data_IF_712235138710
#
_entry.id   IF_712235138710
#
_cell.length_a   1.000
_cell.length_b   1.000
_cell.length_c   1.000
_cell.angle_alpha   90.00
_cell.angle_beta   90.00
_cell.angle_gamma   90.00
#
_symmetry.space_group_name_H-M   'P 1'
#
loop_
_entity.id
_entity.type
_entity.pdbx_description
1 polymer ?
#
# COMPACT_ATOMS: atom_id res chain seq x y z
N UNK A 1 -12.51 -2.54 38.60
CA UNK A 1 -12.30 -1.39 37.93
C UNK A 1 -10.99 -1.15 37.48
N UNK A 2 -10.42 -0.95 36.08
CA UNK A 2 -9.63 -0.53 35.91
C UNK A 2 -9.15 0.83 37.45
N UNK A 3 -8.06 1.52 37.83
CA UNK A 3 -8.02 2.42 38.43
C UNK A 3 -7.35 3.57 37.58
N UNK A 4 -8.92 3.91 37.11
CA UNK A 4 -9.14 4.96 36.49
C UNK A 4 -7.84 6.74 37.10
N UNK A 5 -6.72 6.20 36.64
CA UNK A 5 -5.69 7.50 36.56
C UNK A 5 -6.23 9.24 36.30
N UNK A 6 -6.50 10.06 36.74
CA UNK A 6 -6.62 11.12 36.75
C UNK A 6 -5.84 12.20 36.87
N UNK A 7 -5.40 12.84 35.42
CA UNK A 7 -4.14 14.28 35.75
C UNK A 7 -4.85 15.41 35.34
N UNK A 8 -3.88 16.23 34.95
CA UNK A 8 -4.26 17.64 34.89
C UNK A 8 -3.50 18.12 33.76
N UNK A 9 -4.32 18.53 32.85
CA UNK A 9 -3.45 19.43 31.66
C UNK A 9 -2.73 20.59 31.79
N UNK A 10 -1.57 20.53 32.24
CA UNK A 10 -0.54 21.87 32.22
C UNK A 10 0.01 22.71 31.40
N UNK A 11 0.12 21.93 30.09
CA UNK A 11 0.70 22.69 29.12
C UNK A 11 0.12 22.14 27.85
N UNK A 12 -0.52 23.26 26.53
CA UNK A 12 -0.65 22.80 25.69
C UNK A 12 -0.36 23.47 24.30
N UNK A 13 0.95 22.55 23.26
CA UNK A 13 1.75 23.47 22.31
C UNK A 13 1.28 23.01 20.80
N UNK A 14 0.21 23.18 20.51
CA UNK A 14 0.00 22.93 19.29
C UNK A 14 -0.96 21.93 19.39
N UNK A 15 -0.48 20.37 18.80
CA UNK A 15 -0.86 18.95 19.18
C UNK A 15 -0.29 17.95 19.77
N UNK A 16 0.79 18.64 20.65
CA UNK A 16 1.05 18.33 22.30
C UNK A 16 1.16 18.93 23.59
N UNK A 17 0.34 17.82 24.34
CA UNK A 17 -0.18 18.31 24.85
C UNK A 17 0.44 17.43 27.11
N UNK A 18 1.08 18.03 27.43
CA UNK A 18 1.45 18.30 28.50
C UNK A 18 0.30 17.89 30.15
N UNK A 19 0.47 17.19 30.59
CA UNK A 19 -0.54 16.28 31.52
C UNK A 19 0.48 15.87 33.27
N UNK A 20 -0.33 16.16 34.12
CA UNK A 20 0.73 15.66 35.20
C UNK A 20 -0.50 15.11 35.81
N UNK A 21 0.21 13.63 36.43
CA UNK A 21 -0.72 12.31 37.35
C UNK A 21 0.38 12.41 38.80
N UNK A 22 -0.79 13.47 40.42
CA UNK A 22 0.03 12.77 41.03
C UNK A 22 -0.39 11.95 41.80
N UNK A 23 -1.58 11.44 41.54
CA UNK A 23 -1.76 10.58 42.22
C UNK A 23 -2.15 9.16 41.12
N UNK A 24 -1.69 7.75 41.80
CA UNK A 24 -1.66 6.44 40.81
C UNK A 24 -0.21 6.35 40.44
N UNK A 25 -0.49 5.71 39.75
CA UNK A 25 0.20 5.06 38.61
C UNK A 25 0.60 5.94 37.15
N UNK A 26 2.05 6.35 36.99
CA UNK A 26 2.05 7.15 35.91
C UNK A 26 1.60 6.41 34.48
N UNK A 27 0.90 7.06 33.73
CA UNK A 27 0.61 6.68 32.18
C UNK A 27 2.20 6.01 31.73
N UNK A 28 1.96 4.61 31.04
CA UNK A 28 3.06 4.16 30.10
C UNK A 28 3.01 5.15 29.11
N UNK A 29 4.22 4.63 28.16
CA UNK A 29 4.65 5.19 27.04
C UNK A 29 3.21 4.40 25.75
N UNK A 30 2.81 4.97 24.80
CA UNK A 30 2.02 4.77 24.40
C UNK A 30 0.58 4.73 24.71
N UNK A 31 0.35 4.84 25.97
CA UNK A 31 -1.13 4.87 26.52
C UNK A 31 -1.89 5.71 26.34
N UNK A 32 -3.28 5.80 25.89
CA UNK A 32 -3.83 6.45 25.74
C UNK A 32 -4.38 7.62 27.12
N UNK A 33 -4.61 8.73 26.70
CA UNK A 33 -5.45 9.51 27.35
C UNK A 33 -6.18 10.61 27.01
N UNK A 34 -7.69 10.72 27.61
CA UNK A 34 -8.84 11.16 27.12
C UNK A 34 -9.26 12.56 28.21
N UNK A 35 -9.46 13.21 27.22
CA UNK A 35 -9.37 14.50 27.69
C UNK A 35 -11.11 15.34 27.05
N UNK A 36 -12.24 15.57 28.15
CA UNK A 36 -13.21 16.04 27.96
C UNK A 36 -12.96 17.25 27.60
N UNK A 37 -13.92 17.46 26.02
CA UNK A 37 -13.52 18.97 25.59
C UNK A 37 -14.82 19.84 26.12
N UNK A 38 -15.16 21.56 26.17
CA UNK A 38 -15.83 21.75 26.37
C UNK A 38 -17.28 21.43 25.50
N UNK A 39 -17.44 20.79 24.24
CA UNK A 39 -18.41 21.07 22.68
C UNK A 39 -18.93 19.46 23.55
N UNK A 40 -18.12 18.84 24.31
CA UNK A 40 -18.92 17.67 24.62
C UNK A 40 -18.19 16.51 24.14
N UNK A 41 -17.46 16.57 23.62
CA UNK A 41 -16.26 15.28 22.76
C UNK A 41 -15.82 14.81 23.52
N UNK A 42 -15.03 13.74 23.20
CA UNK A 42 -13.56 12.96 23.95
C UNK A 42 -12.13 13.29 23.27
N UNK A 43 -11.28 14.16 23.33
CA UNK A 43 -9.85 14.18 22.70
C UNK A 43 -9.18 13.03 23.04
N UNK A 44 -8.65 12.04 22.31
CA UNK A 44 -7.77 11.14 22.14
C UNK A 44 -6.47 11.85 21.97
N UNK A 45 -5.29 11.48 23.34
CA UNK A 45 -3.80 11.39 22.82
C UNK A 45 -3.16 10.65 23.30
N UNK A 46 -1.96 10.21 22.71
CA UNK A 46 -1.11 9.30 23.13
C UNK A 46 0.47 9.64 23.79
N UNK A 47 0.72 8.97 25.08
CA UNK A 47 1.81 9.22 25.86
C UNK A 47 3.21 9.06 24.80
N UNK A 48 3.50 10.49 24.90
CA UNK A 48 5.14 10.06 23.81
C UNK A 48 6.09 9.99 24.86
N UNK A 49 6.67 10.52 26.38
CA UNK A 49 7.91 11.17 26.74
C UNK A 49 7.08 11.28 28.33
N UNK A 50 7.96 10.66 29.55
CA UNK A 50 8.48 10.94 30.63
C UNK A 50 9.32 12.12 30.33
N UNK A 51 8.30 13.04 31.38
CA UNK A 51 9.31 14.79 31.94
C UNK A 51 9.59 14.33 32.74
N UNK A 52 9.16 13.76 33.96
CA UNK A 52 9.86 13.74 35.17
C UNK A 52 8.80 14.61 35.72
N UNK A 53 8.72 15.16 37.66
CA UNK A 53 7.99 15.44 38.47
C UNK A 53 6.18 15.17 38.07
N UNK A 54 5.88 13.55 37.88
CA UNK A 54 4.99 12.91 37.52
C UNK A 54 3.76 13.47 36.20
N UNK A 55 4.72 14.28 34.95
CA UNK A 55 4.63 14.74 34.14
C UNK A 55 4.62 13.94 32.76
N UNK A 56 3.85 13.90 32.02
CA UNK A 56 3.20 12.84 30.47
C UNK A 56 3.43 13.97 29.47
N UNK A 57 4.04 13.88 28.16
CA UNK A 57 3.73 14.81 27.38
C UNK A 57 3.00 13.67 26.48
N UNK A 58 1.95 14.06 26.21
CA UNK A 58 1.27 13.25 24.94
C UNK A 58 1.48 14.28 23.14
N UNK A 59 0.66 13.14 22.44
CA UNK A 59 0.71 13.72 21.53
C UNK A 59 -0.86 13.52 20.91
N UNK A 60 -1.81 14.73 20.46
CA UNK A 60 -3.32 14.62 20.20
C UNK A 60 -3.09 14.03 19.16
N UNK A 61 -4.60 12.89 19.00
CA UNK A 61 -5.60 12.23 17.76
C UNK A 61 -6.00 13.28 17.32
N UNK A 62 -6.46 14.19 17.63
CA UNK A 62 -7.48 15.21 17.37
C UNK A 62 -7.31 16.91 17.13
N UNK A 63 -7.59 17.65 16.74
CA UNK A 63 -8.16 19.10 16.90
C UNK A 63 -7.79 19.43 18.80
N UNK A 64 -6.66 20.69 19.20
CA UNK A 64 -6.48 20.37 20.36
C UNK A 64 -7.14 22.21 20.79
N UNK A 65 -7.94 22.90 19.89
CA UNK A 65 -9.09 23.68 20.24
C UNK A 65 -9.61 23.59 21.30
N UNK A 66 -9.70 24.84 21.80
CA UNK A 66 -10.59 25.22 23.03
C UNK A 66 -10.05 24.37 24.50
N UNK A 67 -9.18 23.59 24.30
CA UNK A 67 -8.30 23.14 25.47
C UNK A 67 -7.76 23.72 26.42
N UNK A 68 -7.60 23.64 27.69
CA UNK A 68 -7.20 25.04 28.20
C UNK A 68 -6.39 24.05 29.75
N UNK A 69 -5.59 24.60 30.41
CA UNK A 69 -4.83 24.15 31.63
C UNK A 69 -5.66 24.41 32.82
N UNK A 70 -5.54 22.94 33.54
CA UNK A 70 -6.41 22.52 34.63
C UNK A 70 -7.68 21.25 34.34
N UNK A 71 -7.89 21.15 32.73
CA UNK A 71 -8.55 20.39 32.18
C UNK A 71 -8.50 18.93 32.98
N UNK A 72 -9.12 18.10 33.17
CA UNK A 72 -8.81 16.48 33.50
C UNK A 72 -8.20 15.71 32.20
N UNK A 73 -7.45 14.94 32.46
CA UNK A 73 -6.67 13.79 31.56
C UNK A 73 -7.10 13.14 32.46
N UNK A 74 -7.71 11.82 31.80
CA UNK A 74 -7.68 10.51 32.17
C UNK A 74 -6.98 9.51 31.47
N UNK A 75 -6.24 8.66 32.10
CA UNK A 75 -5.11 7.48 31.86
C UNK A 75 -6.33 6.35 31.32
N UNK A 76 -6.52 5.86 30.67
CA UNK A 76 -6.99 4.44 30.41
C UNK A 76 -6.61 3.28 30.51
N UNK A 77 -5.16 3.24 30.82
CA UNK A 77 -4.03 2.29 31.23
C UNK A 77 -3.66 0.97 29.93
N UNK A 78 -4.38 2.03 28.99
CA UNK A 78 -3.59 0.68 27.74
C UNK A 78 -3.31 1.52 26.51
N UNK A 79 -2.83 1.08 25.27
CA UNK A 79 -2.68 2.05 24.62
C UNK A 79 -4.01 2.47 23.78
N UNK A 80 -4.06 2.93 22.78
CA UNK A 80 -5.12 3.19 21.84
C UNK A 80 -5.91 1.65 21.27
N UNK A 81 -7.30 1.11 21.71
CA UNK A 81 -7.35 -0.50 20.77
C UNK A 81 -8.37 0.39 19.68
N UNK A 82 -8.96 -0.87 18.65
CA UNK A 82 -9.44 -0.42 17.51
C UNK A 82 -10.42 -1.67 17.24
N UNK A 83 -11.19 -1.26 17.17
CA UNK A 83 -12.25 -2.87 16.59
C UNK A 83 -11.26 -3.76 15.59
N UNK A 84 -11.56 -5.12 15.78
CA UNK A 84 -11.05 -5.92 14.42
C UNK A 84 -12.38 -7.19 13.94
N UNK A 85 -12.26 -7.44 13.16
CA UNK A 85 -13.18 -8.67 13.05
C UNK A 85 -13.66 -8.60 11.13
N UNK A 86 -14.64 -9.50 11.17
CA UNK A 86 -15.62 -9.39 9.34
C UNK A 86 -16.38 -8.52 10.23
N UNK A 87 -16.62 -8.04 11.19
CA UNK A 87 -17.91 -6.91 11.52
C UNK A 87 -17.54 -5.24 10.85
N UNK A 88 -15.94 -5.21 10.82
CA UNK A 88 -15.20 -3.73 9.97
C UNK A 88 -15.13 -4.17 8.33
N UNK A 89 -15.36 -5.33 8.01
CA UNK A 89 -15.71 -5.32 6.32
C UNK A 89 -17.14 -4.59 5.51
N UNK A 90 -16.82 -3.58 4.87
CA UNK A 90 -17.54 -2.83 4.11
C UNK A 90 -17.25 -1.38 5.02
N UNK A 91 -16.86 -1.36 5.75
CA UNK A 91 -16.58 -0.01 6.77
C UNK A 91 -15.66 1.16 6.53
N UNK A 92 -15.72 1.96 7.28
CA UNK A 92 -14.59 3.18 6.56
C UNK A 92 -14.58 3.91 8.33
N UNK A 93 -13.35 3.70 8.51
CA UNK A 93 -12.78 4.51 10.39
C UNK A 93 -11.44 5.47 10.28
N UNK A 94 -11.95 5.92 11.25
CA UNK A 94 -10.46 7.19 11.25
C UNK A 94 -9.69 6.33 12.41
N UNK A 95 -8.20 7.10 12.76
CA UNK A 95 -7.46 6.11 13.57
C UNK A 95 -7.62 5.55 15.11
N UNK A 96 -8.76 5.82 15.37
CA UNK A 96 -8.98 5.95 16.91
C UNK A 96 -10.04 4.15 16.34
N UNK A 97 -10.30 4.03 14.91
CA UNK A 97 -11.44 2.62 14.78
C UNK A 97 -12.62 3.37 15.11
N UNK A 98 -13.31 4.63 15.08
CA UNK A 98 -14.22 5.44 14.84
C UNK A 98 -14.84 5.50 13.67
N UNK A 99 -16.30 4.68 13.52
CA UNK A 99 -16.94 4.80 11.88
C UNK A 99 -16.74 6.61 11.35
N UNK A 100 -16.41 6.82 10.32
CA UNK A 100 -16.50 7.78 9.45
C UNK A 100 -17.51 7.76 8.10
N UNK A 101 -18.36 6.71 7.68
CA UNK A 101 -19.35 6.68 7.16
C UNK A 101 -20.59 6.62 7.05
N UNK A 102 -20.75 6.95 7.76
CA UNK A 102 -21.60 7.74 8.82
C UNK A 102 -23.24 6.55 9.05
N UNK A 103 -22.70 5.74 9.23
CA UNK A 103 -23.39 4.12 10.32
C UNK A 103 -22.48 3.87 11.52
N UNK A 104 -23.98 3.47 12.24
CA UNK A 104 -23.12 2.56 13.42
C UNK A 104 -22.29 2.13 13.97
N UNK A 105 -21.59 2.59 14.67
CA UNK A 105 -19.94 1.70 14.87
C UNK A 105 -20.77 -0.02 14.86
N UNK A 106 -19.74 -0.63 14.22
CA UNK A 106 -19.61 -2.02 14.29
C UNK A 106 -19.97 -2.81 15.46
N UNK A 107 -20.92 -4.36 15.78
CA UNK A 107 -20.66 -4.28 16.57
C UNK A 107 -19.53 -6.00 16.08
N UNK A 108 -18.34 -5.38 17.81
CA UNK A 108 -16.91 -6.50 17.15
C UNK A 108 -17.03 -7.09 18.78
N UNK A 109 -16.43 -8.44 19.22
CA UNK A 109 -16.25 -8.89 20.47
C UNK A 109 -14.94 -8.41 21.14
N UNK A 110 -13.91 -8.08 19.86
CA UNK A 110 -12.74 -7.85 19.91
C UNK A 110 -12.22 -6.39 19.70
N UNK A 111 -11.41 -5.70 20.69
CA UNK A 111 -10.42 -4.79 20.16
C UNK A 111 -8.87 -5.27 20.19
N UNK A 112 -7.97 -4.53 19.74
CA UNK A 112 -6.80 -4.60 19.71
C UNK A 112 -5.97 -3.43 20.10
N UNK A 113 -5.05 -3.29 20.71
CA UNK A 113 -4.26 -2.25 20.77
C UNK A 113 -3.20 -1.75 19.47
N UNK A 114 -2.85 -1.08 19.09
CA UNK A 114 -2.47 -0.57 17.30
C UNK A 114 -0.90 -0.70 17.62
N UNK A 115 -0.39 -0.37 19.14
CA UNK A 115 0.73 -0.98 19.18
C UNK A 115 1.55 -2.18 19.65
N UNK A 116 1.61 -3.12 18.57
CA UNK A 116 1.96 -4.53 19.06
C UNK A 116 3.64 -4.62 18.50
N UNK A 117 4.02 -5.99 19.00
CA UNK A 117 5.27 -6.15 18.60
C UNK A 117 4.92 -7.01 16.95
N UNK A 118 5.65 -7.07 16.02
CA UNK A 118 6.34 -7.87 14.93
C UNK A 118 6.16 -9.46 15.22
N UNK A 119 5.65 -10.14 14.42
CA UNK A 119 5.33 -11.41 14.85
C UNK A 119 7.09 -12.23 15.45
N UNK A 120 7.32 -13.00 16.25
CA UNK A 120 8.43 -13.42 16.35
C UNK A 120 9.26 -14.43 15.46
N UNK A 121 9.95 -14.81 15.45
CA UNK A 121 11.17 -15.58 14.64
C UNK A 121 9.88 -16.94 14.30
N UNK A 122 10.32 -17.17 15.70
CA UNK A 122 9.49 -18.82 15.75
C UNK A 122 8.11 -19.16 14.75
N UNK A 123 7.28 -17.76 14.96
CA UNK A 123 5.79 -17.62 14.22
C UNK A 123 6.11 -17.01 12.73
N UNK A 124 6.73 -16.78 11.79
CA UNK A 124 6.91 -16.22 10.57
C UNK A 124 6.95 -17.71 9.68
N UNK A 125 6.59 -17.29 8.24
CA UNK A 125 6.98 -18.61 7.51
C UNK A 125 7.99 -18.29 6.62
N UNK A 126 9.11 -19.62 6.71
CA UNK A 126 10.30 -19.30 5.88
C UNK A 126 9.33 -19.73 4.37
N UNK A 127 8.47 -19.84 3.97
CA UNK A 127 8.09 -20.46 2.39
C UNK A 127 8.20 -19.17 1.65
N UNK A 128 8.82 -19.12 0.89
CA UNK A 128 8.81 -17.85 -0.38
C UNK A 128 7.87 -18.50 -1.80
N UNK A 129 6.75 -17.75 -1.60
CA UNK A 129 5.60 -18.20 -2.71
C UNK A 129 5.31 -16.50 -3.19
N UNK A 130 4.89 -16.78 -4.62
CA UNK A 130 4.23 -15.87 -5.76
C UNK A 130 3.03 -15.73 -4.90
N UNK A 131 2.81 -14.78 -4.86
CA UNK A 131 1.22 -13.99 -4.54
C UNK A 131 0.53 -13.99 -6.00
N UNK A 132 -0.09 -14.75 -6.63
CA UNK A 132 -0.50 -14.65 -8.31
C UNK A 132 -1.78 -13.69 -7.90
N UNK A 133 -1.34 -12.26 -9.06
CA UNK A 133 -2.13 -11.13 -8.91
C UNK A 133 -3.47 -11.54 -10.14
N UNK A 134 -3.18 -12.07 -11.20
CA UNK A 134 -3.67 -12.52 -12.44
C UNK A 134 -3.44 -11.05 -13.44
N UNK A 135 -2.74 -10.76 -13.16
CA UNK A 135 -2.30 -9.75 -13.69
C UNK A 135 -0.98 -9.76 -14.15
N UNK A 136 -0.69 -9.73 -15.60
CA UNK A 136 0.52 -10.67 -16.62
C UNK A 136 1.24 -9.47 -16.40
N UNK A 137 1.37 -8.14 -16.83
CA UNK A 137 3.05 -7.31 -16.33
C UNK A 137 3.58 -7.77 -14.84
N UNK A 138 2.70 -7.51 -14.07
CA UNK A 138 2.89 -7.49 -12.74
C UNK A 138 3.97 -9.57 -12.43
N UNK A 139 3.09 -10.39 -12.73
CA UNK A 139 2.86 -11.81 -12.57
C UNK A 139 4.18 -12.45 -12.74
N UNK A 140 4.50 -11.69 -14.31
CA UNK A 140 5.65 -11.57 -15.17
C UNK A 140 6.92 -11.08 -14.87
N UNK A 141 6.71 -9.77 -14.59
CA UNK A 141 8.13 -8.68 -14.80
C UNK A 141 8.54 -8.52 -12.82
N UNK A 142 7.51 -8.48 -12.13
CA UNK A 142 7.84 -8.06 -10.74
C UNK A 142 6.93 -8.17 -9.93
N UNK A 143 6.70 -10.15 -10.04
CA UNK A 143 6.53 -10.96 -8.92
C UNK A 143 6.12 -10.25 -7.86
N UNK A 144 5.06 -10.27 -7.15
CA UNK A 144 4.62 -10.37 -5.50
C UNK A 144 5.13 -11.28 -4.80
N UNK A 145 5.43 -11.20 -3.96
CA UNK A 145 6.06 -12.28 -2.96
C UNK A 145 4.61 -12.24 -1.46
N UNK A 146 4.18 -13.08 -1.51
CA UNK A 146 3.37 -13.62 -0.55
C UNK A 146 3.42 -13.00 0.74
N UNK A 147 3.40 -12.30 1.67
CA UNK A 147 3.71 -11.53 2.83
C UNK A 147 4.95 -10.94 2.71
N UNK A 148 5.06 -9.93 1.35
CA UNK A 148 5.81 -9.11 1.34
C UNK A 148 5.68 -8.03 0.73
N UNK A 149 6.81 -7.11 0.57
CA UNK A 149 6.33 -5.61 0.77
C UNK A 149 6.77 -5.13 -0.79
N UNK A 150 5.69 -4.55 -0.99
CA UNK A 150 6.18 -3.74 -2.53
C UNK A 150 5.56 -2.33 -2.50
N UNK A 151 6.50 -1.36 -3.32
CA UNK A 151 6.37 -0.04 -3.10
C UNK A 151 5.61 0.02 -4.87
N UNK A 152 4.81 1.27 -4.97
CA UNK A 152 3.80 1.00 -6.02
C UNK A 152 4.44 2.40 -6.13
N UNK A 153 5.24 2.68 -7.46
CA UNK A 153 5.18 4.17 -8.37
C UNK A 153 4.27 4.76 -8.89
N UNK A 154 4.14 6.11 -8.93
CA UNK A 154 3.39 6.89 -10.10
C UNK A 154 2.86 7.96 -9.56
N UNK A 155 2.93 8.82 -10.66
CA UNK A 155 2.22 10.26 -10.47
C UNK A 155 0.61 10.16 -10.48
N UNK A 156 0.33 11.52 -10.54
CA UNK A 156 -1.18 11.54 -11.48
C UNK A 156 -1.39 11.00 -12.12
N UNK A 157 -2.57 10.79 -12.09
CA UNK A 157 -3.94 9.98 -13.38
C UNK A 157 -2.82 8.96 -14.24
N UNK A 158 -1.92 8.03 -13.40
CA UNK A 158 -1.20 6.98 -14.52
C UNK A 158 -1.96 5.52 -14.19
N UNK A 159 -3.26 5.73 -13.18
CA UNK A 159 -4.41 4.62 -13.09
C UNK A 159 -3.71 3.52 -11.86
N UNK A 160 -3.03 4.60 -10.58
CA UNK A 160 -3.07 4.08 -9.48
C UNK A 160 -4.27 3.43 -8.82
N UNK A 161 -4.82 3.92 -8.68
CA UNK A 161 -6.31 3.65 -8.11
C UNK A 161 -7.15 2.18 -8.59
N UNK A 162 -6.74 2.44 -10.48
CA UNK A 162 -7.48 1.39 -10.34
C UNK A 162 -6.67 -0.06 -10.80
N UNK A 163 -5.26 0.12 -10.41
CA UNK A 163 -4.47 -0.71 -10.26
C UNK A 163 -5.06 -1.67 -8.72
N UNK A 164 -4.98 -0.71 -8.23
CA UNK A 164 -5.29 -1.13 -6.64
C UNK A 164 -6.62 -1.95 -6.53
N UNK A 165 -7.80 -1.59 -7.22
CA UNK A 165 -9.17 -1.92 -7.06
C UNK A 165 -9.38 -3.50 -8.03
N UNK A 166 -7.94 -3.40 -9.41
CA UNK A 166 -8.32 -4.71 -9.53
C UNK A 166 -7.56 -5.92 -8.94
N UNK A 167 -6.60 -5.43 -7.87
CA UNK A 167 -5.66 -6.68 -7.39
C UNK A 167 -6.76 -6.82 -5.82
N UNK A 168 -7.56 -5.70 -5.29
CA UNK A 168 -8.22 -6.31 -4.69
C UNK A 168 -9.74 -6.98 -4.87
N UNK A 169 -9.92 -6.98 -6.08
CA UNK A 169 -11.02 -7.67 -6.86
C UNK A 169 -10.65 -9.09 -7.25
N UNK A 170 -9.08 -9.28 -7.76
CA UNK A 170 -8.56 -10.57 -7.87
C UNK A 170 -8.41 -11.03 -6.52
N UNK A 171 -7.54 -10.38 -5.85
CA UNK A 171 -7.26 -10.97 -4.17
C UNK A 171 -8.47 -11.79 -3.53
N UNK A 172 -9.57 -10.90 -4.03
CA UNK A 172 -11.01 -11.64 -3.18
C UNK A 172 -12.11 -12.76 -3.76
N UNK A 173 -11.94 -12.67 -5.40
CA UNK A 173 -12.45 -13.21 -6.14
C UNK A 173 -11.71 -14.64 -5.74
N UNK A 174 -10.36 -14.82 -6.75
CA UNK A 174 -9.58 -16.01 -6.71
C UNK A 174 -8.97 -16.22 -5.25
N UNK A 175 -8.39 -15.63 -4.48
CA UNK A 175 -7.74 -16.04 -2.95
C UNK A 175 -8.98 -15.95 -2.31
N UNK A 176 -9.76 -15.55 -2.13
CA UNK A 176 -10.90 -16.05 -0.99
C UNK A 176 -10.36 -14.45 0.19
N UNK A 177 -9.30 -13.93 0.20
CA UNK A 177 -8.82 -13.01 0.82
C UNK A 177 -9.48 -11.51 1.46
N UNK A 178 -8.91 -11.27 2.05
CA UNK A 178 -9.45 -9.97 2.43
C UNK A 178 -7.94 -8.96 2.42
N UNK A 179 -8.94 -7.52 2.48
CA UNK A 179 -8.31 -6.14 2.11
C UNK A 179 -8.27 -4.95 3.35
N UNK A 180 -7.31 -4.38 3.32
CA UNK A 180 -7.47 -3.27 4.38
C UNK A 180 -7.13 -2.20 3.24
N UNK A 181 -7.58 -1.22 3.30
CA UNK A 181 -6.72 -0.20 2.73
C UNK A 181 -6.85 1.15 3.94
N UNK A 182 -5.57 1.85 3.70
CA UNK A 182 -5.43 2.71 4.62
C UNK A 182 -4.44 3.63 4.15
N UNK A 183 -5.59 5.12 4.03
CA UNK A 183 -5.09 6.36 3.93
C UNK A 183 -4.23 7.23 4.25
N UNK A 184 -2.97 7.44 4.43
CA UNK A 184 -2.42 8.01 4.98
C UNK A 184 -2.23 9.59 4.71
N UNK A 185 -2.85 10.84 5.40
CA UNK A 185 -2.62 12.26 5.04
C UNK A 185 -2.86 12.44 3.36
N UNK A 186 -4.04 11.72 2.73
CA UNK A 186 -4.30 12.12 1.43
C UNK A 186 -5.61 13.09 1.43
N UNK A 187 -6.14 13.32 0.54
CA UNK A 187 -7.26 14.50 0.58
C UNK A 187 -8.72 13.81 1.14
N UNK A 188 -9.14 14.03 2.10
CA UNK A 188 -10.53 13.83 2.09
C UNK A 188 -11.66 12.91 0.73
N UNK A 189 -11.40 14.19 -0.31
CA UNK A 189 -12.44 13.81 -1.34
C UNK A 189 -11.64 12.60 -1.95
N UNK A 190 -10.63 12.38 -2.34
CA UNK A 190 -10.26 11.09 -3.10
C UNK A 190 -10.34 10.06 -1.99
N UNK A 191 -10.44 9.81 -0.86
CA UNK A 191 -10.74 8.49 -0.08
C UNK A 191 -12.27 8.52 0.11
N UNK A 192 -13.58 9.88 -0.18
CA UNK A 192 -14.71 9.55 -0.28
C UNK A 192 -14.81 9.03 -1.80
N UNK A 193 -14.08 9.56 -2.87
CA UNK A 193 -14.33 8.99 -4.29
C UNK A 193 -14.06 7.63 -4.30
N UNK A 194 -13.00 6.92 -3.60
CA UNK A 194 -12.73 5.85 -3.72
C UNK A 194 -13.39 4.90 -2.93
N UNK A 195 -14.07 5.06 -2.29
CA UNK A 195 -15.10 4.53 -1.11
C UNK A 195 -16.17 4.07 -1.95
N UNK A 196 -16.86 5.09 -2.97
CA UNK A 196 -18.00 5.50 -3.91
C UNK A 196 -17.68 4.00 -4.77
N UNK A 197 -16.50 4.00 -5.36
CA UNK A 197 -15.92 3.39 -6.48
C UNK A 197 -16.10 2.01 -5.78
N UNK A 198 -15.53 1.42 -4.61
CA UNK A 198 -15.26 0.17 -4.14
C UNK A 198 -16.64 -0.09 -3.69
N UNK A 199 -17.64 0.87 -3.76
CA UNK A 199 -18.76 0.22 -3.45
C UNK A 199 -19.77 -0.16 -5.16
N UNK A 200 -19.46 0.46 -5.81
CA UNK A 200 -20.00 0.33 -7.43
C UNK A 200 -18.90 -0.70 -7.45
N UNK A 201 -17.89 -0.90 -8.29
CA UNK A 201 -17.28 -2.45 -8.04
C UNK A 201 -17.65 -3.73 -7.32
N UNK A 202 -18.33 -3.24 -6.24
CA UNK A 202 -19.14 -4.78 -5.56
C UNK A 202 -17.38 -5.19 -4.78
N UNK A 203 -16.48 -4.58 -4.23
CA UNK A 203 -15.54 -4.97 -3.65
C UNK A 203 -15.34 -4.26 -2.05
N UNK A 204 -16.55 -3.55 -2.06
CA UNK A 204 -15.98 -3.19 -0.57
C UNK A 204 -16.27 -4.20 0.68
N UNK A 205 -17.08 -5.64 0.14
CA UNK A 205 -17.82 -6.44 1.18
C UNK A 205 -16.58 -6.68 1.73
N UNK A 206 -15.36 -6.96 1.11
CA UNK A 206 -13.77 -7.72 0.83
C UNK A 206 -13.51 -6.46 2.11
N UNK A 207 -13.55 -5.53 1.87
CA UNK A 207 -12.55 -4.79 2.25
C UNK A 207 -12.81 -3.59 3.17
N UNK A 208 -12.02 -3.60 4.21
CA UNK A 208 -11.78 -2.34 5.37
C UNK A 208 -11.22 -1.38 5.30
N UNK A 209 -11.84 0.27 5.29
CA UNK A 209 -11.08 1.05 4.88
C UNK A 209 -10.63 1.72 6.24
N UNK A 210 -9.54 2.58 6.30
CA UNK A 210 -9.31 3.85 7.69
C UNK A 210 -8.26 4.50 6.80
N UNK A 211 -8.58 5.92 7.31
CA UNK A 211 -8.17 6.85 6.89
C UNK A 211 -7.77 7.82 8.17
N UNK A 212 -6.57 7.79 7.64
CA UNK A 212 -5.96 9.25 8.66
C UNK A 212 -5.80 10.48 7.68
N UNK A 213 -6.73 11.55 7.38
CA UNK A 213 -6.56 12.53 6.26
C UNK A 213 -5.83 13.64 6.49
N UNK A 214 -5.12 14.78 5.23
CA UNK A 214 -4.79 15.72 5.16
C UNK A 214 -4.53 16.85 6.13
N UNK A 215 -5.67 17.11 6.65
CA UNK A 215 -6.17 17.89 7.46
C UNK A 215 -6.31 17.53 9.49
N UNK A 216 -5.91 15.61 9.23
CA UNK A 216 -5.95 15.45 10.24
C UNK A 216 -4.93 15.76 11.15
N UNK A 217 -4.75 16.48 12.49
CA UNK A 217 -3.42 16.57 13.32
C UNK A 217 -2.15 15.04 13.46
N UNK A 218 -1.04 15.98 13.06
CA UNK A 218 0.09 14.94 12.65
C UNK A 218 0.24 13.57 13.49
N UNK A 219 0.04 13.35 14.88
CA UNK A 219 -0.76 11.93 15.72
C UNK A 219 -1.48 10.85 14.94
N UNK A 220 -2.49 11.73 14.34
CA UNK A 220 -3.73 11.09 13.67
C UNK A 220 -2.71 10.10 12.44
N UNK A 221 -2.32 11.32 11.47
CA UNK A 221 -1.06 10.63 10.20
C UNK A 221 -0.23 9.65 10.57
N UNK A 222 -0.42 9.78 11.62
CA UNK A 222 1.40 9.12 12.06
C UNK A 222 0.54 7.90 12.23
N UNK A 223 -0.15 7.69 13.25
CA UNK A 223 -0.82 6.49 13.46
C UNK A 223 -1.99 5.73 12.55
N UNK A 224 -2.33 6.38 11.86
CA UNK A 224 -3.38 5.37 11.34
C UNK A 224 -3.33 4.43 10.67
N UNK A 225 -1.86 4.39 9.94
CA UNK A 225 -1.16 3.56 9.38
C UNK A 225 -0.99 1.67 10.01
N UNK A 226 -0.91 2.56 11.83
CA UNK A 226 -1.02 1.37 12.86
C UNK A 226 -2.32 0.89 13.17
N UNK A 227 -3.24 0.99 12.89
CA UNK A 227 -4.38 1.02 13.32
C UNK A 227 -5.32 -0.32 11.68
N UNK A 228 -4.67 0.13 10.54
CA UNK A 228 -5.27 -0.92 9.34
C UNK A 228 -4.26 -1.31 9.61
N UNK A 229 -3.06 -1.66 9.77
CA UNK A 229 -2.25 -2.87 10.15
C UNK A 229 -2.69 -3.76 11.36
N UNK A 230 -3.03 -2.93 12.65
CA UNK A 230 -3.77 -3.96 13.25
C UNK A 230 -4.89 -4.41 13.06
N UNK A 231 -5.74 -4.13 12.42
CA UNK A 231 -7.10 -4.71 11.56
C UNK A 231 -6.39 -5.72 10.61
N UNK A 232 -5.65 -5.76 9.51
CA UNK A 232 -5.14 -6.76 8.60
C UNK A 232 -4.81 -7.74 10.08
N UNK A 233 -3.67 -7.49 10.70
CA UNK A 233 -3.20 -8.57 11.51
C UNK A 233 -4.24 -9.49 12.45
N UNK A 234 -5.24 -8.88 12.67
CA UNK A 234 -6.60 -9.76 12.95
C UNK A 234 -6.71 -11.09 12.24
N UNK A 235 -7.16 -10.38 10.71
CA UNK A 235 -7.58 -11.81 9.68
C UNK A 235 -6.31 -12.19 9.38
N UNK A 236 -5.07 -12.19 9.43
CA UNK A 236 -3.98 -12.91 9.01
C UNK A 236 -3.64 -13.78 10.18
N UNK A 237 -4.05 -13.69 11.90
CA UNK A 237 -3.62 -14.29 13.03
C UNK A 237 -4.60 -15.19 13.36
N UNK A 238 -5.75 -14.95 13.77
CA UNK A 238 -6.87 -14.93 14.25
C UNK A 238 -8.13 -15.90 13.32
N UNK A 239 -8.41 -15.14 11.93
CA UNK A 239 -9.17 -15.64 10.69
C UNK A 239 -8.08 -16.87 9.99
N UNK A 240 -6.70 -16.12 10.02
CA UNK A 240 -6.22 -17.38 8.71
C UNK A 240 -5.82 -17.21 7.30
N UNK A 241 -6.15 -15.36 7.08
CA UNK A 241 -6.54 -14.92 5.60
C UNK A 241 -5.52 -14.77 5.04
N UNK A 242 -5.13 -14.68 3.63
CA UNK A 242 -4.10 -13.66 3.03
C UNK A 242 -4.52 -12.62 2.62
N UNK A 243 -4.05 -11.48 3.20
CA UNK A 243 -4.81 -10.32 3.62
C UNK A 243 -3.53 -9.11 2.48
N UNK A 244 -4.27 -8.40 2.11
CA UNK A 244 -3.80 -7.50 1.36
C UNK A 244 -3.89 -6.08 1.89
N UNK A 245 -2.79 -5.55 2.26
CA UNK A 245 -2.51 -4.28 2.80
C UNK A 245 -2.43 -2.95 2.54
N UNK A 246 -2.73 -2.06 1.76
CA UNK A 246 -2.76 -0.62 0.93
C UNK A 246 -2.52 0.67 2.33
N UNK A 247 -1.46 1.04 1.76
CA UNK A 247 -0.88 2.15 2.36
C UNK A 247 -0.69 3.37 1.14
N UNK A 248 -1.60 4.10 1.06
CA UNK A 248 -1.51 5.36 0.76
C UNK A 248 -1.70 6.79 1.17
N UNK A 249 -0.67 7.21 1.87
CA UNK A 249 0.77 6.98 1.28
C UNK A 249 1.98 7.12 1.91
N UNK A 250 3.00 6.09 1.76
CA UNK A 250 3.70 5.90 3.03
C UNK A 250 4.77 7.00 3.72
N UNK A 251 5.09 8.03 2.90
CA UNK A 251 5.68 8.97 2.44
C UNK A 251 5.36 9.97 3.82
N UNK A 252 4.07 10.39 3.87
CA UNK A 252 2.94 10.76 4.88
C UNK A 252 2.93 10.30 6.08
N UNK A 253 3.24 9.22 6.88
CA UNK A 253 3.20 8.28 7.82
C UNK A 253 4.79 9.06 8.15
N UNK A 254 6.03 8.88 7.27
CA UNK A 254 7.36 9.88 7.36
C UNK A 254 7.28 10.89 7.85
N UNK A 255 6.45 11.89 7.46
CA UNK A 255 6.31 13.42 7.25
C UNK A 255 5.19 14.08 8.53
N UNK A 256 4.44 12.89 8.98
CA UNK A 256 3.64 13.28 10.17
C UNK A 256 4.60 13.13 11.15
N UNK A 257 5.17 11.95 11.02
CA UNK A 257 6.25 11.46 11.88
C UNK A 257 7.57 12.62 12.80
N UNK A 258 8.13 13.50 11.18
CA UNK A 258 9.08 14.36 11.23
C UNK A 258 7.84 15.82 11.89
N UNK A 259 6.82 16.07 11.40
CA UNK A 259 5.72 17.05 12.63
C UNK A 259 6.40 16.79 13.99
N UNK A 260 5.24 15.61 14.10
CA UNK A 260 5.79 15.17 15.85
C UNK A 260 6.99 15.50 15.98
N UNK A 261 8.05 15.18 15.71
CA UNK A 261 9.74 14.80 16.12
C UNK A 261 9.51 16.30 16.51
N UNK A 262 9.67 17.16 15.51
CA UNK A 262 9.74 18.82 15.51
C UNK A 262 8.76 19.48 16.74
N UNK A 263 7.24 19.23 17.22
CA UNK A 263 6.58 19.47 18.05
C UNK A 263 7.22 18.81 19.76
N UNK A 264 8.25 17.85 19.41
CA UNK A 264 8.66 17.43 20.94
C UNK A 264 9.72 17.57 21.45
N UNK A 265 10.48 19.07 20.32
CA UNK A 265 11.47 19.86 20.55
C UNK A 265 12.99 18.43 19.96
N UNK A 266 13.07 17.90 19.43
CA UNK A 266 14.01 16.77 19.08
C UNK A 266 15.15 17.20 18.34
N UNK A 267 15.86 16.82 18.03
CA UNK A 267 17.19 17.66 17.13
C UNK A 267 16.68 16.83 16.07
N UNK A 268 16.44 17.48 15.25
CA UNK A 268 16.51 17.21 13.46
C UNK A 268 17.83 16.43 13.05
N UNK A 269 17.90 15.44 12.46
CA UNK A 269 18.59 14.85 11.56
C UNK A 269 18.90 15.14 10.21
N UNK A 270 19.18 14.59 9.06
CA UNK A 270 19.22 14.93 7.77
C UNK A 270 18.35 15.41 7.08
N UNK A 271 18.32 16.42 6.30
CA UNK A 271 16.68 16.94 5.44
C UNK A 271 16.18 17.33 6.89
N UNK A 272 16.08 17.45 7.78
CA UNK A 272 15.06 17.78 8.62
C UNK A 272 14.39 16.48 9.20
N UNK A 273 14.43 15.47 8.95
CA UNK A 273 13.78 14.31 9.23
C UNK A 273 14.16 13.92 10.73
N UNK A 274 12.90 13.10 11.39
CA UNK A 274 13.20 12.77 12.76
C UNK A 274 14.52 11.62 13.16
N UNK A 275 15.30 11.92 14.10
CA UNK A 275 16.20 10.87 14.70
C UNK A 275 15.70 9.36 14.69
N UNK A 276 14.82 9.12 14.66
CA UNK A 276 13.69 7.85 14.67
C UNK A 276 13.33 7.37 13.62
N UNK A 277 13.65 8.00 12.64
CA UNK A 277 12.86 7.60 11.02
C UNK A 277 13.18 6.07 10.91
N UNK A 278 14.46 5.56 11.25
CA UNK A 278 14.40 4.02 10.71
C UNK A 278 13.67 3.28 11.62
N UNK A 279 14.04 3.49 12.65
CA UNK A 279 13.17 2.75 14.10
C UNK A 279 11.41 2.71 13.32
N UNK A 280 10.91 3.95 13.57
CA UNK A 280 9.50 3.82 13.51
C UNK A 280 9.17 3.37 11.88
N UNK A 281 9.91 3.32 10.91
CA UNK A 281 9.63 2.66 9.66
C UNK A 281 9.56 1.14 9.78
N UNK A 282 10.80 0.38 10.67
CA UNK A 282 11.31 -0.62 11.05
C UNK A 282 9.94 -1.42 11.57
N UNK A 283 9.54 -0.45 13.02
CA UNK A 283 8.61 -1.25 13.92
C UNK A 283 7.14 -1.33 12.68
N UNK A 284 7.22 -0.73 11.72
CA UNK A 284 5.61 -0.68 11.39
C UNK A 284 5.69 -1.47 9.61
N UNK A 285 6.97 -1.52 9.43
CA UNK A 285 7.21 -2.92 8.34
C UNK A 285 7.55 -4.01 8.85
N UNK A 286 8.16 -4.32 10.05
CA UNK A 286 8.30 -5.48 10.26
C UNK A 286 7.26 -6.29 10.81
N UNK A 287 6.18 -5.31 11.33
CA UNK A 287 4.99 -6.40 11.26
C UNK A 287 4.36 -7.04 10.20
N UNK A 288 4.66 -6.56 9.07
CA UNK A 288 3.70 -7.44 7.65
C UNK A 288 4.96 -8.43 7.27
N UNK A 289 4.63 -9.22 7.63
CA UNK A 289 5.10 -10.58 6.90
C UNK A 289 4.20 -11.60 6.67
N UNK A 290 4.40 -13.09 6.31
CA UNK A 290 3.61 -14.36 6.76
C UNK A 290 4.19 -14.96 7.46
N UNK A 291 2.89 -15.55 8.23
CA UNK A 291 2.75 -16.54 9.61
C UNK A 291 2.42 -17.45 9.16
N UNK A 292 2.77 -18.44 9.90
CA UNK A 292 2.15 -19.87 10.08
C UNK A 292 0.86 -20.65 9.91
N UNK A 293 -0.17 -18.97 9.93
CA UNK A 293 -1.58 -19.13 9.76
C UNK A 293 -2.30 -18.24 8.99
N UNK A 294 -1.32 -17.19 8.20
CA UNK A 294 -1.80 -16.27 7.29
C UNK A 294 -0.95 -15.31 6.82
N UNK A 295 -0.90 -14.28 5.76
CA UNK A 295 -0.21 -13.57 5.32
C UNK A 295 -0.48 -11.53 5.25
N UNK A 296 0.21 -11.39 5.44
CA UNK A 296 -0.04 -9.66 4.63
C UNK A 296 0.86 -9.49 3.64
N UNK A 297 0.69 -9.42 2.86
CA UNK A 297 1.52 -8.43 1.48
C UNK A 297 1.02 -7.09 1.74
N UNK A 298 1.73 -6.14 1.38
CA UNK A 298 1.42 -4.82 1.44
C UNK A 298 1.85 -4.06 -0.12
N UNK A 299 0.70 -3.07 -0.45
CA UNK A 299 1.36 -2.53 -1.85
C UNK A 299 1.16 -1.36 -1.15
N UNK A 300 2.52 -0.25 -1.12
CA UNK A 300 2.77 0.91 -0.08
C UNK A 300 3.08 1.69 -1.54
N UNK A 301 1.92 2.88 -1.67
CA UNK A 301 2.37 4.27 -2.63
C UNK A 301 3.54 4.97 -1.87
N UNK A 302 4.36 5.11 -2.37
CA UNK A 302 5.60 5.61 -2.32
C UNK A 302 6.05 7.06 -3.52
N UNK A 303 5.77 8.25 -2.73
CA UNK A 303 5.90 9.96 -2.81
C UNK A 303 7.51 10.09 -3.12
N UNK A 304 7.99 9.91 -4.47
CA UNK A 304 9.53 10.70 -4.09
C UNK A 304 9.49 12.13 -4.18
N UNK A 305 9.98 13.05 -2.83
CA UNK A 305 9.89 14.02 -3.06
C UNK A 305 11.37 14.89 -3.94
N UNK A 306 10.22 15.56 -5.21
CA UNK A 306 11.91 16.34 -6.21
C UNK A 306 12.30 15.12 -6.78
N UNK A 307 11.81 13.95 -7.20
CA UNK A 307 12.06 12.53 -7.78
C UNK A 307 13.35 12.61 -7.28
N UNK A 308 13.29 12.84 -5.83
CA UNK A 308 15.20 12.39 -5.58
C UNK A 308 15.02 10.90 -4.27
N UNK A 309 15.44 9.85 -5.16
CA UNK A 309 15.52 8.91 -4.66
C UNK A 309 16.79 8.71 -3.59
N UNK A 310 17.35 9.67 -2.88
CA UNK A 310 18.14 9.85 -2.31
C UNK A 310 17.84 10.00 -1.14
N UNK A 311 16.64 11.33 -1.06
CA UNK A 311 16.21 11.47 0.53
C UNK A 311 15.79 10.12 1.27
N UNK A 312 16.00 10.77 2.36
CA UNK A 312 16.44 9.82 3.68
C UNK A 312 14.78 9.01 4.10
N UNK A 313 13.49 9.55 3.36
CA UNK A 313 12.55 9.21 3.51
C UNK A 313 11.93 8.04 2.79
N UNK A 314 12.25 8.24 1.07
CA UNK A 314 11.98 7.38 0.10
C UNK A 314 13.67 5.72 0.09
N UNK A 315 14.61 6.44 0.85
CA UNK A 315 15.58 5.49 0.60
C UNK A 315 14.97 4.70 1.90
N UNK A 316 14.89 5.01 2.92
CA UNK A 316 14.37 4.31 4.71
C UNK A 316 13.82 3.18 3.58
N UNK A 317 12.31 4.08 3.09
CA UNK A 317 11.25 2.86 2.57
C UNK A 317 11.57 1.51 1.42
N UNK A 318 12.65 2.26 0.70
CA UNK A 318 13.01 1.25 -0.01
C UNK A 318 14.06 -0.05 0.42
N UNK A 319 14.92 0.14 1.37
CA UNK A 319 15.28 -0.93 2.77
C UNK A 319 14.24 -2.03 2.87
N UNK A 320 13.08 -1.78 2.62
CA UNK A 320 12.03 -2.90 3.32
C UNK A 320 11.34 -3.34 1.95
N UNK A 321 11.42 -2.43 0.56
CA UNK A 321 10.98 -3.54 -0.38
C UNK A 321 11.32 -4.62 -0.79
N UNK A 322 10.68 -5.69 -0.95
CA UNK A 322 10.64 -6.94 -1.78
C UNK A 322 10.26 -6.59 -3.38
N UNK A 323 9.58 -5.39 -3.74
CA UNK A 323 9.29 -5.42 -5.47
C UNK A 323 8.36 -4.05 -5.38
N UNK A 324 8.92 -3.65 -6.85
CA UNK A 324 8.32 -2.11 -7.08
C UNK A 324 7.99 -2.15 -7.91
N UNK A 325 6.84 -1.52 -8.09
CA UNK A 325 5.66 -1.39 -9.02
C UNK A 325 5.79 0.21 -9.37
N UNK A 326 6.29 0.29 -10.99
CA UNK A 326 6.42 1.69 -11.35
C UNK A 326 5.02 1.77 -12.80
N UNK A 327 4.55 2.27 -12.08
CA UNK A 327 3.44 2.93 -13.28
C UNK A 327 4.06 4.61 -13.96
N UNK A 328 4.27 4.43 -15.10
CA UNK A 328 4.95 5.60 -15.89
C UNK A 328 3.44 6.23 -17.32
N UNK A 329 3.89 7.67 -16.91
CA UNK A 329 3.19 8.17 -18.43
C UNK A 329 3.42 7.77 -19.65
N UNK A 330 4.93 7.69 -19.95
CA UNK A 330 5.15 7.22 -21.20
C UNK A 330 4.33 5.91 -21.90
N UNK A 331 3.81 5.30 -20.85
CA UNK A 331 3.32 4.08 -20.79
C UNK A 331 1.73 4.54 -21.39
N UNK A 332 0.79 5.33 -20.40
CA UNK A 332 -0.41 5.73 -20.54
C UNK A 332 -0.68 6.51 -21.97
N UNK A 333 0.36 6.96 -22.30
CA UNK A 333 0.43 7.84 -23.71
C UNK A 333 0.57 6.45 -25.05
N UNK A 334 0.90 5.68 -24.91
CA UNK A 334 0.98 4.52 -25.88
C UNK A 334 -0.52 3.64 -25.56
N UNK A 335 -1.54 4.10 -24.51
CA UNK A 335 -3.02 3.45 -24.65
C UNK A 335 -2.48 2.52 -24.02
N UNK A 336 -1.33 1.70 -23.47
CA UNK A 336 -1.26 0.58 -22.67
C UNK A 336 -1.55 0.47 -20.89
N UNK A 337 -2.66 -0.46 -20.88
CA UNK A 337 -3.44 -0.17 -19.38
C UNK A 337 -3.48 -1.37 -18.99
N UNK A 338 -2.63 -1.92 -17.52
CA UNK A 338 -1.97 -1.25 -16.49
C UNK A 338 -0.82 -0.77 -17.15
N UNK A 339 -0.73 0.39 -16.76
CA UNK A 339 0.73 1.17 -17.47
C UNK A 339 1.58 0.97 -16.50
N UNK A 340 1.88 -0.11 -16.24
CA UNK A 340 3.64 -0.82 -15.66
C UNK A 340 4.66 -0.43 -16.55
N UNK A 341 5.47 0.33 -16.18
CA UNK A 341 7.20 0.26 -16.54
C UNK A 341 7.70 -1.23 -17.03
N UNK A 342 7.58 -2.26 -17.79
CA UNK A 342 8.44 -3.01 -17.54
C UNK A 342 9.62 -3.32 -17.64
N UNK A 343 10.52 -2.31 -18.00
CA UNK A 343 12.05 -2.41 -17.29
C UNK A 343 12.32 -1.86 -16.23
N UNK A 344 11.91 -0.71 -15.54
CA UNK A 344 11.60 0.45 -13.94
C UNK A 344 10.95 -0.53 -13.11
N UNK A 345 10.20 -1.41 -12.99
CA UNK A 345 9.87 -2.19 -12.23
C UNK A 345 10.50 -3.54 -11.70
N UNK A 346 10.53 -4.16 -10.40
CA UNK A 346 11.51 -5.34 -9.85
C UNK A 346 11.16 -5.72 -8.83
N UNK A 347 11.43 -7.32 -8.80
CA UNK A 347 11.04 -8.01 -8.12
C UNK A 347 12.08 -8.96 -7.18
N UNK A 348 12.45 -8.74 -6.26
CA UNK A 348 14.02 -9.93 -5.73
C UNK A 348 13.46 -11.24 -5.31
N UNK A 349 12.26 -12.01 -5.98
CA UNK A 349 11.66 -13.19 -6.34
C UNK A 349 11.68 -13.26 -7.50
N UNK A 350 12.20 -12.33 -8.69
CA UNK A 350 12.60 -12.93 -9.89
C UNK A 350 13.89 -13.74 -9.82
N UNK A 351 13.73 -14.77 -9.30
CA UNK A 351 15.31 -15.61 -9.36
C UNK A 351 14.78 -17.15 -9.86
N UNK A 352 15.46 -17.79 -10.89
CA UNK A 352 15.46 -18.85 -10.90
C UNK A 352 15.17 -19.81 -10.05
N UNK A 353 15.66 -19.92 -8.88
CA UNK A 353 15.37 -20.89 -7.48
C UNK A 353 14.15 -20.30 -7.35
N UNK A 354 13.51 -19.41 -7.54
CA UNK A 354 11.79 -19.29 -6.56
C UNK A 354 11.13 -19.15 -7.84
N UNK A 355 10.45 -18.60 -8.87
CA UNK A 355 9.96 -18.77 -9.74
C UNK A 355 10.18 -19.73 -10.68
N UNK A 356 11.00 -20.92 -10.59
CA UNK A 356 11.68 -21.41 -11.72
C UNK A 356 12.09 -20.78 -12.92
N UNK A 357 13.22 -21.76 -13.57
CA UNK A 357 13.54 -21.17 -15.18
C UNK A 357 13.23 -20.36 -15.97
N UNK A 358 11.86 -21.57 -16.25
CA UNK A 358 11.22 -20.77 -17.59
C UNK A 358 10.43 -19.70 -17.25
N UNK A 359 9.83 -19.16 -15.97
CA UNK A 359 9.37 -18.13 -15.84
C UNK A 359 10.15 -17.12 -16.12
N UNK A 360 11.31 -17.35 -15.43
CA UNK A 360 12.58 -16.29 -15.51
C UNK A 360 13.04 -16.27 -16.54
N UNK A 361 13.88 -17.17 -17.27
CA UNK A 361 14.24 -16.93 -19.28
C UNK A 361 13.19 -16.10 -19.79
N UNK A 362 11.81 -16.49 -19.77
CA UNK A 362 10.38 -15.70 -20.57
C UNK A 362 10.52 -14.34 -19.82
N UNK A 363 10.46 -14.05 -18.77
CA UNK A 363 10.64 -12.65 -17.83
C UNK A 363 11.87 -11.86 -18.17
N UNK A 364 12.98 -12.57 -18.26
CA UNK A 364 14.07 -12.38 -19.22
C UNK A 364 14.30 -11.70 -20.20
N UNK A 365 13.82 -12.48 -21.63
CA UNK A 365 13.27 -12.50 -22.94
C UNK A 365 12.07 -11.18 -23.25
N UNK A 366 11.54 -10.92 -22.37
CA UNK A 366 10.61 -9.45 -22.60
C UNK A 366 11.47 -8.58 -21.97
N UNK A 367 12.31 -8.46 -21.19
CA UNK A 367 12.92 -7.25 -20.94
C UNK A 367 14.33 -6.89 -21.90
N UNK A 368 14.77 -7.82 -22.17
CA UNK A 368 15.82 -8.20 -23.39
C UNK A 368 15.37 -7.63 -24.60
N UNK A 369 14.64 -7.97 -25.12
CA UNK A 369 13.81 -7.50 -26.18
C UNK A 369 12.67 -6.18 -26.10
N UNK A 370 12.35 -5.48 -25.22
CA UNK A 370 11.83 -4.29 -25.28
C UNK A 370 13.29 -3.49 -24.72
N UNK A 371 14.02 -3.82 -23.99
CA UNK A 371 15.44 -2.74 -23.81
C UNK A 371 15.51 -2.51 -25.50
N UNK A 372 15.79 -3.51 -25.82
CA UNK A 372 16.60 -3.47 -27.62
C UNK A 372 16.00 -2.76 -28.54
N UNK A 373 14.68 -2.69 -27.91
CA UNK A 373 13.44 -1.68 -28.74
C UNK A 373 13.56 -0.75 -28.76
N UNK A 374 13.90 -0.03 -27.12
CA UNK A 374 14.38 1.38 -26.65
C UNK A 374 15.59 1.80 -27.34
N UNK A 375 16.16 1.32 -27.17
CA UNK A 375 17.97 1.45 -28.17
C UNK A 375 17.37 1.80 -29.19
N UNK A 376 17.22 1.26 -29.95
CA UNK A 376 16.76 1.06 -31.62
C UNK A 376 15.49 1.76 -32.08
N UNK A 377 14.61 2.90 -30.64
CA UNK A 377 13.37 3.74 -31.38
C UNK A 377 14.44 4.97 -31.45
N UNK A 378 15.37 5.47 -30.93
CA UNK A 378 16.50 6.89 -31.44
C UNK A 378 17.25 6.44 -33.24
N UNK A 379 17.10 5.21 -33.09
CA UNK A 379 17.58 5.23 -34.44
C UNK A 379 16.31 5.26 -35.35
N UNK A 380 15.40 4.53 -35.07
CA UNK A 380 13.83 4.36 -35.77
C UNK A 380 13.46 5.66 -36.30
N UNK A 381 13.72 6.99 -35.10
CA UNK A 381 13.16 8.43 -34.90
C UNK A 381 13.85 9.14 -36.04
N UNK A 382 15.14 9.06 -36.38
CA UNK A 382 15.96 9.99 -36.99
C UNK A 382 16.19 9.19 -38.78
N UNK A 383 16.32 7.99 -39.00
CA UNK A 383 16.78 7.25 -40.01
C UNK A 383 15.56 6.40 -40.45
N UNK A 384 14.55 5.96 -39.99
CA UNK A 384 13.48 5.34 -40.35
C UNK A 384 13.71 3.52 -39.82
N UNK A 385 12.49 2.95 -40.65
CA UNK A 385 12.84 1.27 -40.01
C UNK A 385 13.50 0.73 -41.32
N UNK A 386 13.49 1.75 -42.65
CA UNK A 386 13.87 0.71 -43.42
C UNK A 386 15.89 0.46 -43.61
N UNK A 387 16.50 1.95 -42.73
CA UNK A 387 17.79 1.67 -42.09
C UNK A 387 18.06 0.41 -41.46
N UNK A 388 16.70 -0.27 -40.92
CA UNK A 388 17.26 -1.77 -39.73
C UNK A 388 17.97 -2.61 -40.27
N UNK A 389 18.70 -3.33 -39.90
CA UNK A 389 19.04 -4.73 -40.22
C UNK A 389 17.52 -5.52 -39.74
N UNK A 390 17.61 -6.53 -40.77
CA UNK A 390 16.43 -7.60 -40.81
C UNK A 390 16.25 -8.33 -39.83
N UNK A 391 17.39 -8.45 -38.73
CA UNK A 391 17.31 -9.18 -37.34
C UNK A 391 16.90 -8.23 -36.86
N UNK A 392 17.32 -6.89 -36.81
CA UNK A 392 16.39 -5.67 -36.10
C UNK A 392 14.96 -5.29 -35.99
N UNK A 393 14.39 -5.52 -37.30
CA UNK A 393 13.33 -5.42 -37.95
C UNK A 393 12.24 -6.36 -37.14
N UNK A 394 12.35 -7.63 -37.26
CA UNK A 394 12.13 -8.99 -36.45
C UNK A 394 11.91 -8.40 -34.68
N UNK A 395 12.75 -8.15 -34.10
CA UNK A 395 13.31 -7.79 -32.74
C UNK A 395 11.89 -6.39 -32.65
N UNK A 396 12.03 -5.73 -33.29
CA UNK A 396 10.93 -4.17 -33.12
C UNK A 396 9.50 -4.60 -33.49
N UNK A 397 9.34 -5.48 -34.37
CA UNK A 397 7.98 -5.86 -34.66
C UNK A 397 7.73 -7.05 -33.55
N UNK A 398 8.31 -7.79 -33.19
CA UNK A 398 8.06 -8.92 -32.09
C UNK A 398 7.69 -7.92 -30.31
N UNK A 399 8.65 -7.01 -30.22
CA UNK A 399 8.36 -5.79 -29.18
C UNK A 399 7.56 -5.44 -29.15
N UNK A 400 6.94 -4.86 -30.18
CA UNK A 400 5.52 -4.15 -30.19
C UNK A 400 4.46 -4.75 -30.05
N UNK A 401 4.42 -6.24 -30.11
CA UNK A 401 3.47 -6.99 -29.76
C UNK A 401 3.85 -7.33 -28.23
N UNK A 402 4.98 -7.49 -27.96
CA UNK A 402 4.92 -8.24 -26.76
C UNK A 402 4.35 -6.70 -25.89
N UNK A 403 4.84 -5.60 -26.20
CA UNK A 403 4.29 -4.03 -25.70
C UNK A 403 2.82 -4.19 -25.04
N UNK A 404 2.14 -4.54 -26.59
CA UNK A 404 0.21 -4.25 -26.33
C UNK A 404 0.02 -5.84 -25.88
N UNK A 405 0.78 -6.77 -25.95
CA UNK A 405 0.11 -7.29 -24.86
C UNK A 405 0.49 -8.07 -23.37
N UNK A 406 1.07 -6.81 -22.80
CA UNK A 406 1.58 -6.32 -21.51
C UNK A 406 0.04 -5.50 -20.77
N UNK A 407 -0.50 -4.91 -22.15
CA UNK A 407 -2.03 -4.73 -21.84
C UNK A 407 -3.08 -5.60 -21.26
N UNK A 408 -4.10 -5.31 -20.39
CA UNK A 408 -4.87 -6.55 -20.13
C UNK A 408 -6.38 -5.56 -19.42
N UNK A 409 -7.45 -5.83 -19.90
CA UNK A 409 -8.99 -5.00 -19.67
C UNK A 409 -9.03 -5.73 -18.18
N UNK A 410 -9.24 -4.90 -17.78
CA UNK A 410 -9.71 -4.93 -15.51
C UNK A 410 -10.84 -5.04 -15.33
N UNK A 411 -11.58 -6.19 -14.75
CA UNK A 411 -12.91 -6.08 -14.38
C UNK A 411 -13.54 -4.93 -13.49
N UNK A 412 -12.79 -4.07 -12.78
CA UNK A 412 -13.04 -2.75 -12.52
C UNK A 412 -13.16 -1.70 -13.34
N UNK A 413 -12.72 -1.98 -14.58
CA UNK A 413 -12.96 -0.61 -15.76
C UNK A 413 -13.94 -1.65 -16.91
N UNK A 414 -14.50 -2.61 -16.95
CA UNK A 414 -15.75 -2.75 -18.04
C UNK A 414 -16.42 -1.58 -17.97
N UNK A 415 -17.15 -0.82 -17.07
CA UNK A 415 -18.02 0.23 -17.74
C UNK A 415 -17.76 1.16 -18.06
N UNK A 416 -16.25 0.74 -17.95
CA UNK A 416 -15.78 2.38 -19.04
C UNK A 416 -14.88 2.04 -20.21
N UNK A 417 -14.45 1.24 -20.37
CA UNK A 417 -13.98 0.30 -21.46
C UNK A 417 -14.51 -0.25 -22.54
N UNK A 418 -15.72 -1.16 -22.05
CA UNK A 418 -17.00 -1.56 -22.44
C UNK A 418 -16.14 -3.45 -22.92
N UNK A 419 -15.03 -3.15 -22.33
CA UNK A 419 -14.61 -4.96 -22.63
C UNK A 419 -14.41 -5.65 -21.33
N UNK A 420 -14.84 -6.92 -21.14
CA UNK A 420 -14.77 -7.36 -20.01
C UNK A 420 -13.31 -7.90 -19.68
N UNK A 421 -13.36 -7.85 -18.32
CA UNK A 421 -12.21 -8.04 -17.39
C UNK A 421 -11.67 -9.17 -18.10
N UNK A 422 -10.33 -9.35 -17.76
CA UNK A 422 -9.65 -10.89 -17.87
C UNK A 422 -8.80 -11.27 -16.48
N UNK A 423 -8.83 -12.17 -15.61
CA UNK A 423 -7.96 -12.69 -14.86
C UNK A 423 -7.11 -13.60 -15.22
N UNK A 424 -5.94 -13.51 -15.63
CA UNK A 424 -4.78 -14.45 -16.70
C UNK A 424 -3.78 -14.98 -15.48
N UNK A 425 -3.86 -16.65 -15.49
CA UNK A 425 -3.25 -17.23 -14.17
C UNK A 425 -1.73 -17.12 -15.19
N UNK A 426 -0.78 -17.23 -14.30
CA UNK A 426 0.32 -16.97 -14.44
C UNK A 426 1.27 -18.42 -15.40
N UNK A 427 0.59 -19.29 -15.68
CA UNK A 427 0.69 -20.36 -16.31
C UNK A 427 0.73 -19.73 -18.01
N UNK A 428 -0.55 -19.28 -17.87
CA UNK A 428 -1.13 -18.58 -19.87
C UNK A 428 -0.23 -17.55 -19.84
N UNK A 429 0.40 -17.00 -19.25
CA UNK A 429 1.01 -15.66 -19.00
C UNK A 429 1.86 -15.90 -19.36
N UNK A 430 3.44 -16.92 -18.69
CA UNK A 430 4.70 -17.39 -19.45
C UNK A 430 4.45 -17.92 -21.03
N UNK A 431 3.29 -19.42 -20.87
CA UNK A 431 3.06 -19.90 -22.36
C UNK A 431 3.24 -18.99 -23.05
N UNK A 432 2.67 -17.53 -23.13
CA UNK A 432 2.14 -16.83 -24.35
C UNK A 432 3.09 -15.95 -24.40
N UNK A 433 3.56 -15.57 -23.53
CA UNK A 433 4.82 -15.11 -23.56
C UNK A 433 5.65 -15.10 -24.20
N UNK A 434 6.02 -16.25 -24.06
CA UNK A 434 7.24 -17.44 -24.54
C UNK A 434 6.76 -17.74 -26.15
N UNK A 435 5.77 -17.93 -26.18
CA UNK A 435 5.60 -18.03 -27.89
C UNK A 435 5.75 -17.05 -28.75
N UNK A 436 5.06 -15.70 -28.19
CA UNK A 436 4.93 -14.25 -29.09
C UNK A 436 7.01 -14.55 -28.92
N UNK A 437 8.11 -14.36 -27.88
CA UNK A 437 9.41 -14.43 -28.43
C UNK A 437 9.61 -15.50 -29.04
N UNK A 438 8.96 -16.52 -29.27
CA UNK A 438 9.91 -17.86 -30.13
C UNK A 438 9.40 -17.46 -31.59
N UNK A 439 8.63 -16.53 -31.68
CA UNK A 439 7.97 -15.90 -32.85
C UNK A 439 7.31 -16.95 -33.35
N UNK A 440 6.11 -17.52 -32.47
CA UNK A 440 5.00 -18.56 -33.21
C UNK A 440 3.99 -17.23 -33.80
N UNK A 441 3.90 -16.33 -33.65
CA UNK A 441 2.39 -15.72 -34.00
C UNK A 441 3.14 -14.36 -34.57
N UNK A 442 4.15 -14.72 -35.63
CA UNK A 442 4.31 -13.17 -36.05
C UNK A 442 4.03 -12.76 -37.27
N UNK A 443 3.33 -13.44 -37.65
CA UNK A 443 2.34 -13.41 -38.83
C UNK A 443 1.23 -12.58 -38.80
N UNK A 444 0.44 -12.35 -37.11
CA UNK A 444 -0.35 -11.51 -36.24
C UNK A 444 0.25 -10.24 -36.65
N UNK A 445 -0.48 -9.47 -36.99
CA UNK A 445 -0.97 -8.05 -36.24
C UNK A 445 -1.00 -7.46 -35.04
N UNK A 446 0.29 -6.73 -34.67
CA UNK A 446 0.58 -5.93 -33.16
C UNK A 446 -0.81 -5.83 -33.02
N UNK A 447 -2.28 -5.03 -33.49
CA UNK A 447 -3.29 -4.23 -32.96
C UNK A 447 -3.79 -5.75 -32.00
N UNK A 448 -3.92 -6.97 -33.01
CA UNK A 448 -4.56 -7.66 -32.10
C UNK A 448 -3.89 -7.96 -30.91
N UNK A 449 -3.09 -8.04 -30.07
CA UNK A 449 -2.15 -8.15 -29.04
C UNK A 449 -2.50 -7.20 -28.01
N UNK A 450 -3.64 -6.13 -28.33
CA UNK A 450 -3.78 -4.90 -27.63
C UNK A 450 -5.01 -5.41 -26.70
N UNK A 451 -5.41 -5.27 -25.21
CA UNK A 451 -6.28 -5.66 -24.41
C UNK A 451 -6.72 -7.23 -24.42
N UNK A 452 -5.55 -8.02 -24.34
CA UNK A 452 -5.57 -9.52 -24.70
C UNK A 452 -5.30 -9.81 -23.59
N UNK A 453 -6.40 -11.30 -22.93
CA UNK A 453 -5.87 -11.54 -21.86
C UNK A 453 -4.83 -12.64 -22.43
N UNK A 454 -4.85 -14.04 -22.91
CA UNK A 454 -4.40 -14.85 -22.94
C UNK A 454 -3.56 -15.19 -24.57
N UNK A 455 -2.74 -15.55 -25.39
CA UNK A 455 -2.14 -16.08 -26.67
C UNK A 455 -3.63 -16.25 -27.25
N UNK A 456 -4.36 -17.12 -26.50
CA UNK A 456 -5.74 -17.47 -27.17
C UNK A 456 -7.04 -16.54 -27.48
N UNK A 457 -6.86 -15.54 -26.71
CA UNK A 457 -7.58 -14.17 -26.66
C UNK A 457 -7.10 -13.62 -28.35
N UNK A 458 -5.81 -13.70 -28.36
CA UNK A 458 -5.68 -12.51 -29.73
C UNK A 458 -5.75 -13.56 -31.08
N UNK A 459 -5.37 -15.02 -30.90
CA UNK A 459 -6.16 -16.00 -32.03
C UNK A 459 -7.59 -15.87 -32.22
N UNK A 460 -8.26 -15.93 -31.59
CA UNK A 460 -9.82 -15.87 -30.99
C UNK A 460 -10.14 -14.55 -32.02
N UNK A 461 -9.57 -13.48 -31.38
CA UNK A 461 -9.54 -11.85 -32.68
C UNK A 461 -9.45 -12.35 -34.02
N UNK A 462 -8.47 -12.57 -34.16
CA UNK A 462 -8.01 -13.31 -35.75
C UNK A 462 -8.63 -14.10 -36.30
N UNK A 463 -9.76 -14.76 -35.61
CA UNK A 463 -10.99 -15.47 -36.49
C UNK A 463 -11.75 -14.70 -36.88
N UNK A 464 -12.23 -13.46 -36.68
CA UNK A 464 -13.72 -12.51 -36.35
C UNK A 464 -13.01 -11.71 -37.63
#
# INVERSE_FOLDING_TARGET
MADTNVGKVTQIVGAVIDAKFTEGKLPEIHDAITIATKSGDTLYAEVSQHLGDDTVRCIAMGPTDGLVRGMEAVGTGAPITVPVGEATLGRMFNVLGQPIDNKPAPKVDTYLPIHRKAPEFSEQSTETEILETGIKVVDLLCPYQKGGKIGLFGGAGVGKTVLIQELITNIATEHGGYSVFTGVGERTREGNDLYYEMIESGVIEKTTMVFGQMNEPPGARMRVGLTGLTMAEYFRDQVGKDVLLFIDNIFRFTQAGSEVSALLGRVPSAVGYQPTLQTEMGALQERITSTKNGSITSVQAVNVPADDLTDPAPATTFAHLDATTVLSRSIVELGIYPAVDPLESTSRILDPRVVGEEHYKVARGVQEILQKYKELQDIIAILGMDELSEEDKIVVARARKVQKFLSQPFHVAEQFTGLPGKYVPLSDTIQSFKEILEGKHDDIPESYFLNAGSIDDVLAKCKK
#
